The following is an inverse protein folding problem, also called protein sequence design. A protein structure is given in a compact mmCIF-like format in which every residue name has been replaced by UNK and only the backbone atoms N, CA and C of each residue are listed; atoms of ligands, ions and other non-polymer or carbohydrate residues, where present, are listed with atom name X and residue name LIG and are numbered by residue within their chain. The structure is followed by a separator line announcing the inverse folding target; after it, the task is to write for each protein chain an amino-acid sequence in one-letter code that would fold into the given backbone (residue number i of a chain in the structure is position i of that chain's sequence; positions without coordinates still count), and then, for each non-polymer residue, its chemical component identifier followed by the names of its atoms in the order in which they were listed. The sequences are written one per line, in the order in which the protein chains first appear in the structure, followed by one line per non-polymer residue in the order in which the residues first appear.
data_IF_056364207527
#
_entry.id   IF_056364207527
#
_cell.length_a   1.000
_cell.length_b   1.000
_cell.length_c   1.000
_cell.angle_alpha   90.00
_cell.angle_beta   90.00
_cell.angle_gamma   90.00
#
_symmetry.space_group_name_H-M   'P 1'
#
loop_
_entity.id
_entity.type
_entity.pdbx_description
1 polymer ?
#
# COMPACT_ATOMS: atom_id res chain seq x y z
N UNK A 1 37.44 -10.71 2.85
CA UNK A 1 37.09 -10.20 1.45
C UNK A 1 36.09 -11.20 0.73
N UNK A 2 35.02 -11.47 0.65
CA UNK A 2 34.78 -12.70 0.21
C UNK A 2 34.49 -12.49 -1.64
N UNK A 3 34.91 -13.61 -2.24
CA UNK A 3 35.88 -13.85 -3.51
C UNK A 3 34.24 -13.66 -4.54
N UNK A 4 34.42 -13.66 -5.74
CA UNK A 4 33.59 -13.83 -6.78
C UNK A 4 33.05 -14.92 -6.97
N UNK A 5 33.91 -16.42 -6.44
CA UNK A 5 32.65 -17.78 -6.60
C UNK A 5 31.97 -17.68 -5.81
N UNK A 6 32.43 -16.85 -4.22
CA UNK A 6 31.97 -17.29 -3.07
C UNK A 6 29.59 -16.58 -3.19
N UNK A 7 30.29 -15.46 -3.76
CA UNK A 7 28.81 -14.61 -4.01
C UNK A 7 27.91 -15.07 -5.06
N UNK A 8 28.98 -15.77 -6.27
CA UNK A 8 27.55 -16.50 -7.41
C UNK A 8 26.98 -18.21 -6.23
N UNK A 9 28.18 -18.29 -5.56
CA UNK A 9 27.40 -19.47 -5.00
C UNK A 9 26.36 -19.29 -3.74
N UNK A 10 26.55 -18.29 -3.37
CA UNK A 10 25.35 -17.76 -1.80
C UNK A 10 23.72 -17.35 -3.06
N UNK A 11 24.38 -16.56 -4.04
CA UNK A 11 23.09 -16.11 -4.82
C UNK A 11 22.42 -17.35 -5.26
N UNK A 12 22.97 -18.36 -5.88
CA UNK A 12 22.15 -19.47 -6.55
C UNK A 12 21.77 -20.20 -5.07
N UNK A 13 22.40 -20.36 -3.98
CA UNK A 13 21.42 -20.97 -2.84
C UNK A 13 20.31 -20.59 -2.35
N UNK A 14 20.42 -18.50 -2.48
CA UNK A 14 19.43 -17.79 -1.95
C UNK A 14 18.40 -17.94 -3.02
N UNK A 15 18.58 -17.94 -4.21
CA UNK A 15 17.65 -18.09 -5.58
C UNK A 15 17.32 -19.71 -5.82
N UNK A 16 17.52 -20.63 -4.96
CA UNK A 16 16.74 -22.11 -4.63
C UNK A 16 15.93 -21.98 -3.97
N UNK A 17 15.87 -21.42 -2.40
CA UNK A 17 14.85 -21.06 -1.68
C UNK A 17 14.18 -19.86 -1.06
N UNK A 18 14.80 -18.81 -1.39
CA UNK A 18 14.02 -17.25 -1.01
C UNK A 18 12.99 -16.80 -1.77
N UNK A 19 12.54 -16.98 -3.65
CA UNK A 19 12.17 -16.81 -4.36
C UNK A 19 10.03 -17.05 -4.00
N UNK A 20 9.44 -16.10 -4.25
CA UNK A 20 7.92 -16.53 -3.77
C UNK A 20 7.44 -16.22 -2.67
N UNK A 21 8.68 -16.19 -1.30
CA UNK A 21 8.54 -15.96 0.04
C UNK A 21 7.93 -14.67 0.55
N UNK A 22 7.22 -14.43 1.14
CA UNK A 22 6.71 -13.45 2.40
C UNK A 22 8.30 -13.03 3.13
N UNK A 23 7.75 -11.89 2.60
CA UNK A 23 8.94 -11.50 4.02
C UNK A 23 8.15 -11.07 5.58
N UNK A 24 8.59 -11.22 6.50
CA UNK A 24 7.78 -11.10 7.72
C UNK A 24 8.31 -9.99 8.48
N UNK A 25 9.64 -10.13 8.78
CA UNK A 25 9.96 -8.98 9.71
C UNK A 25 11.13 -8.54 8.67
N UNK A 26 12.15 -7.62 8.98
CA UNK A 26 13.38 -7.04 8.61
C UNK A 26 13.88 -6.07 9.85
N UNK A 27 15.00 -6.81 10.03
CA UNK A 27 16.13 -6.04 11.04
C UNK A 27 16.81 -5.51 10.35
N UNK A 28 17.56 -3.73 10.55
CA UNK A 28 18.76 -3.14 10.08
C UNK A 28 19.58 -3.30 10.82
N UNK A 29 20.51 -4.09 10.80
CA UNK A 29 21.22 -3.53 12.33
C UNK A 29 23.17 -2.87 12.33
N UNK A 30 22.77 -2.07 10.92
CA UNK A 30 23.83 -1.02 10.85
C UNK A 30 23.03 0.04 10.58
N UNK A 31 22.76 1.42 11.30
CA UNK A 31 22.00 2.52 11.27
C UNK A 31 22.24 3.41 10.79
N UNK A 32 23.28 3.14 9.59
CA UNK A 32 23.46 4.16 8.56
C UNK A 32 23.04 4.11 7.32
N UNK A 33 22.67 2.28 7.09
CA UNK A 33 21.90 1.78 6.11
C UNK A 33 20.40 2.29 5.77
N UNK A 34 19.95 3.34 6.86
CA UNK A 34 18.92 4.04 6.92
C UNK A 34 17.70 2.53 7.48
N UNK A 35 16.12 2.82 6.74
CA UNK A 35 15.23 1.96 7.50
C UNK A 35 14.72 0.89 6.94
N UNK A 36 14.22 -0.20 6.74
CA UNK A 36 14.04 -1.10 5.69
C UNK A 36 12.08 -1.18 5.53
N UNK A 37 11.81 0.73 5.39
CA UNK A 37 10.44 0.82 5.58
C UNK A 37 9.79 0.21 4.22
N UNK A 38 8.45 -0.41 4.55
CA UNK A 38 7.94 -0.73 3.02
C UNK A 38 8.43 -2.29 2.69
N UNK A 39 9.05 -2.73 3.06
CA UNK A 39 9.79 -4.39 2.42
C UNK A 39 9.24 -5.56 3.16
N UNK A 40 9.02 -5.10 3.84
CA UNK A 40 8.13 -6.24 5.15
C UNK A 40 6.42 -6.04 4.30
N UNK A 41 6.04 -7.66 4.20
CA UNK A 41 5.14 -7.84 3.59
C UNK A 41 4.97 -8.16 2.10
N UNK A 42 6.42 -7.86 1.93
CA UNK A 42 6.46 -7.87 -0.31
C UNK A 42 6.73 -9.43 0.23
N UNK A 43 6.67 -10.03 -1.25
CA UNK A 43 7.46 -11.01 -1.68
C UNK A 43 8.48 -10.84 -2.28
N UNK A 44 9.75 -11.90 -2.43
CA UNK A 44 11.02 -11.90 -3.15
C UNK A 44 10.56 -12.65 -4.28
N UNK A 45 11.01 -11.50 -5.34
CA UNK A 45 10.22 -12.19 -7.29
C UNK A 45 11.82 -12.25 -7.46
N UNK A 46 12.64 -11.79 -7.20
CA UNK A 46 14.34 -13.09 -8.04
C UNK A 46 15.75 -11.93 -6.75
N UNK A 47 16.50 -13.01 -7.19
CA UNK A 47 17.78 -12.88 -6.21
C UNK A 47 18.79 -12.97 -7.29
N UNK A 48 19.57 -11.86 -7.26
CA UNK A 48 20.37 -11.67 -8.47
C UNK A 48 22.34 -11.10 -8.02
N UNK A 49 23.09 -11.39 -8.94
CA UNK A 49 24.42 -10.99 -8.21
C UNK A 49 24.74 -9.74 -9.15
N UNK A 50 25.50 -8.94 -8.63
CA UNK A 50 25.41 -7.42 -9.37
C UNK A 50 27.06 -7.05 -8.92
N UNK A 51 28.26 -8.07 -9.54
CA UNK A 51 29.53 -7.81 -8.94
C UNK A 51 29.52 -8.71 -7.85
N UNK A 52 30.43 -8.02 -6.71
CA UNK A 52 30.56 -8.17 -5.11
C UNK A 52 29.09 -8.27 -4.53
N UNK A 53 27.68 -7.85 -4.93
CA UNK A 53 26.97 -7.68 -4.18
C UNK A 53 25.46 -8.44 -4.90
N UNK A 54 24.51 -8.71 -3.86
CA UNK A 54 23.85 -9.33 -3.63
C UNK A 54 22.30 -8.77 -4.04
N UNK A 55 21.87 -8.51 -5.17
CA UNK A 55 20.44 -7.98 -4.97
C UNK A 55 19.25 -8.77 -5.20
N UNK A 56 18.64 -8.16 -3.90
CA UNK A 56 16.94 -9.16 -3.59
C UNK A 56 15.92 -8.08 -4.45
N UNK A 57 15.21 -8.84 -5.15
CA UNK A 57 14.27 -7.95 -5.64
C UNK A 57 12.88 -8.41 -5.60
N UNK A 58 12.15 -7.04 -5.15
CA UNK A 58 10.54 -7.50 -4.58
C UNK A 58 9.69 -7.69 -5.67
N UNK A 59 8.36 -8.26 -5.58
CA UNK A 59 7.07 -7.76 -6.04
C UNK A 59 6.93 -6.26 -6.43
N UNK A 60 6.11 -6.47 -7.22
CA UNK A 60 5.55 -4.82 -7.40
C UNK A 60 4.11 -4.71 -6.51
N UNK A 61 3.90 -5.21 -6.39
CA UNK A 61 2.49 -5.36 -5.57
C UNK A 61 2.22 -4.95 -4.06
N UNK A 62 2.89 -3.13 -3.79
CA UNK A 62 2.46 -3.18 -2.51
C UNK A 62 0.49 -3.50 -2.13
N UNK A 63 0.76 -4.90 -1.60
CA UNK A 63 -0.68 -4.69 -0.05
C UNK A 63 0.60 -4.65 0.86
N UNK A 64 0.64 -3.19 1.52
CA UNK A 64 1.06 -3.02 3.10
C UNK A 64 0.04 -2.53 3.22
N UNK A 65 -0.82 -3.95 4.26
CA UNK A 65 -1.27 -3.74 5.15
C UNK A 65 -0.95 -2.39 6.19
N UNK A 66 -1.18 -1.43 6.86
CA UNK A 66 -0.88 -0.35 7.57
C UNK A 66 -0.56 -1.13 9.01
N UNK A 67 0.60 -1.64 9.38
CA UNK A 67 0.80 -2.31 10.26
C UNK A 67 0.20 -1.41 11.80
N UNK A 68 -0.55 -1.06 12.12
CA UNK A 68 -1.25 -0.05 13.20
C UNK A 68 -2.71 0.10 13.51
N UNK A 69 -3.49 -1.27 13.25
CA UNK A 69 -4.82 -0.75 14.24
C UNK A 69 -4.63 -1.91 15.34
N UNK A 70 -4.43 -0.89 16.44
CA UNK A 70 -4.54 -1.50 18.12
C UNK A 70 -6.13 -1.66 18.31
N UNK A 71 -6.65 -3.38 18.20
CA UNK A 71 -7.27 -4.00 18.38
C UNK A 71 -8.18 -3.48 19.56
N UNK A 72 -8.92 -2.94 20.05
CA UNK A 72 -9.95 -3.21 21.26
C UNK A 72 -9.79 -2.30 22.43
N UNK A 73 -10.68 -1.47 22.61
CA UNK A 73 -11.01 -1.62 24.17
C UNK A 73 -12.88 -0.93 23.93
N UNK A 74 -13.73 -1.78 23.97
CA UNK A 74 -14.75 -2.11 24.41
C UNK A 74 -14.71 -1.04 25.98
N UNK A 75 -16.00 -0.75 26.05
CA UNK A 75 -16.44 0.30 27.56
C UNK A 75 -16.39 1.84 28.52
N UNK A 76 -17.11 2.23 27.97
CA UNK A 76 -17.86 3.28 28.92
C UNK A 76 -19.33 3.95 28.21
N UNK A 77 -20.13 4.45 28.37
CA UNK A 77 -21.30 4.00 29.65
C UNK A 77 -21.76 5.01 29.48
N UNK A 78 -23.27 4.36 29.03
CA UNK A 78 -24.43 5.32 29.32
C UNK A 78 -24.47 6.74 29.91
N UNK A 79 -24.97 7.86 29.61
CA UNK A 79 -25.45 8.75 29.81
C UNK A 79 -26.99 8.88 28.80
N UNK A 80 -27.95 8.71 28.99
CA UNK A 80 -29.35 9.27 28.88
C UNK A 80 -29.60 10.74 29.34
N UNK A 81 -29.81 11.63 28.12
CA UNK A 81 -30.26 12.96 28.63
C UNK A 81 -31.38 12.47 26.94
N UNK A 82 -32.53 13.08 28.08
CA UNK A 82 -34.26 13.50 27.65
C UNK A 82 -33.96 14.75 27.60
N UNK A 83 -34.60 15.19 26.33
CA UNK A 83 -35.06 16.45 27.16
C UNK A 83 -35.49 17.03 25.24
N UNK A 84 -36.36 17.29 24.57
CA UNK A 84 -37.75 18.01 24.76
C UNK A 84 -38.27 18.76 24.09
N UNK A 85 -38.56 18.65 22.67
CA UNK A 85 -38.71 20.07 21.90
C UNK A 85 -40.17 19.47 20.71
N UNK A 86 -41.06 20.07 20.85
CA UNK A 86 -42.23 19.96 19.57
C UNK A 86 -42.05 20.85 18.86
N UNK A 87 -42.45 20.53 17.75
CA UNK A 87 -42.22 21.93 16.50
C UNK A 87 -42.62 20.74 15.48
N UNK A 88 -44.35 21.09 15.04
CA UNK A 88 -44.87 20.76 13.87
C UNK A 88 -44.69 21.80 13.09
N UNK A 89 -44.01 22.01 12.10
CA UNK A 89 -44.75 22.96 10.57
C UNK A 89 -44.69 22.29 9.83
N UNK A 90 -45.81 22.06 8.73
CA UNK A 90 -46.01 22.58 7.44
C UNK A 90 -45.56 21.82 6.31
N UNK A 91 -45.37 21.22 5.35
CA UNK A 91 -45.12 21.12 4.10
C UNK A 91 -45.34 22.29 3.27
N UNK A 92 -44.98 22.74 2.15
CA UNK A 92 -45.52 22.57 0.51
C UNK A 92 -44.19 22.00 -0.26
N UNK A 93 -45.69 21.61 -1.39
CA UNK A 93 -44.63 20.91 -2.40
C UNK A 93 -44.00 22.47 -3.29
N UNK A 94 -43.53 22.10 -4.25
CA UNK A 94 -43.22 22.54 -5.66
C UNK A 94 -42.14 21.36 -6.38
N UNK A 95 -43.01 20.74 -7.24
CA UNK A 95 -42.45 20.31 -8.62
C UNK A 95 -41.29 21.18 -9.35
N UNK A 96 -40.60 20.55 -10.42
CA UNK A 96 -40.25 21.14 -11.89
C UNK A 96 -38.52 20.95 -11.22
N UNK A 97 -37.81 21.03 -12.63
CA UNK A 97 -37.85 20.55 -14.14
C UNK A 97 -36.16 20.09 -14.02
N UNK A 98 -36.06 18.69 -14.68
CA UNK A 98 -35.26 18.78 -15.99
C UNK A 98 -34.64 19.47 -16.48
N UNK A 99 -33.25 19.17 -16.50
CA UNK A 99 -32.03 19.61 -17.30
C UNK A 99 -30.87 19.06 -17.31
N UNK A 100 -31.38 18.78 -18.58
CA UNK A 100 -30.01 17.92 -19.51
C UNK A 100 -29.11 18.74 -19.60
N UNK A 101 -27.63 18.37 -19.67
CA UNK A 101 -26.59 19.10 -20.55
C UNK A 101 -25.44 18.51 -20.54
N UNK A 102 -25.06 17.71 -21.54
CA UNK A 102 -23.72 16.93 -21.63
C UNK A 102 -22.59 18.03 -21.71
N UNK A 103 -21.32 17.89 -20.96
CA UNK A 103 -20.40 18.64 -21.39
C UNK A 103 -19.05 17.11 -21.58
N UNK A 104 -18.71 17.18 -22.90
CA UNK A 104 -17.74 16.94 -23.95
C UNK A 104 -16.73 17.61 -23.60
N UNK A 105 -15.58 16.82 -22.83
CA UNK A 105 -14.23 17.39 -22.87
C UNK A 105 -13.83 17.05 -24.35
N UNK A 106 -14.02 17.80 -25.38
CA UNK A 106 -12.80 17.25 -26.18
C UNK A 106 -11.72 18.05 -25.93
N UNK A 107 -10.42 17.47 -25.94
CA UNK A 107 -8.82 17.72 -26.50
C UNK A 107 -8.15 16.99 -25.77
N UNK A 108 -7.46 16.43 -26.42
CA UNK A 108 -6.49 16.90 -27.25
C UNK A 108 -5.80 15.89 -28.61
N UNK A 109 -5.90 16.32 -29.49
CA UNK A 109 -4.84 15.88 -31.13
C UNK A 109 -3.59 15.89 -30.82
N UNK A 110 -2.56 15.72 -31.08
CA UNK A 110 -1.74 15.58 -31.81
C UNK A 110 -0.79 14.42 -31.76
N UNK A 111 -0.86 13.50 -32.97
CA UNK A 111 0.26 13.49 -33.83
C UNK A 111 1.94 13.98 -33.24
N UNK A 112 2.59 12.69 -32.96
CA UNK A 112 3.85 12.68 -33.72
C UNK A 112 4.22 11.20 -33.84
N UNK A 113 4.63 10.98 -35.50
CA UNK A 113 5.16 9.59 -35.73
C UNK A 113 6.84 9.71 -35.61
N UNK A 114 7.12 8.91 -35.65
CA UNK A 114 8.34 8.60 -35.63
C UNK A 114 8.72 7.33 -35.45
#
# INVERSE_FOLDING_TARGET
MHELPEVETLCRQLSAVIPDKKIIRIDVLDPLLGKGEGLAGRRVAAVARRGKTIEIRMDGRSRSRPVGEPEDRRRKGRRRERDGGTGDVLRPERRRESGDNGGMDEATVALTSG
#
